data_IF_064753839967
#
_entry.id   IF_064753839967
#
_cell.length_a   1.000
_cell.length_b   1.000
_cell.length_c   1.000
_cell.angle_alpha   90.00
_cell.angle_beta   90.00
_cell.angle_gamma   90.00
#
_symmetry.space_group_name_H-M   'P 1'
#
loop_
_entity.id
_entity.type
_entity.pdbx_description
1 polymer ?
#
# COMPACT_ATOMS: atom_id res chain seq x y z
N UNK A 1 -11.28 -15.53 -7.26
CA UNK A 1 -12.07 -16.14 -8.50
C UNK A 1 -12.85 -14.66 -9.31
N UNK A 2 -13.77 -13.50 -8.31
CA UNK A 2 -14.46 -12.91 -8.91
C UNK A 2 -13.85 -11.41 -9.78
N UNK A 3 -12.58 -10.96 -9.10
CA UNK A 3 -11.66 -9.69 -9.93
C UNK A 3 -11.21 -10.16 -11.26
N UNK A 4 -10.99 -11.52 -11.26
CA UNK A 4 -10.90 -11.96 -12.74
C UNK A 4 -12.43 -12.60 -13.84
N UNK A 5 -12.99 -13.50 -13.54
CA UNK A 5 -14.35 -12.93 -13.87
C UNK A 5 -14.75 -11.62 -14.52
N UNK A 6 -14.88 -10.54 -13.40
CA UNK A 6 -15.31 -9.46 -13.69
C UNK A 6 -14.13 -8.82 -14.78
N UNK A 7 -12.75 -8.54 -15.02
CA UNK A 7 -11.86 -8.27 -15.28
C UNK A 7 -11.60 -9.18 -16.82
N UNK A 8 -12.27 -10.45 -16.91
CA UNK A 8 -12.29 -11.03 -18.12
C UNK A 8 -13.56 -9.93 -19.18
N UNK A 9 -14.89 -10.37 -18.49
CA UNK A 9 -15.87 -9.21 -19.22
C UNK A 9 -15.74 -7.85 -19.81
N UNK A 10 -14.86 -7.47 -18.67
CA UNK A 10 -14.17 -6.00 -19.37
C UNK A 10 -13.28 -5.58 -19.97
N UNK A 11 -12.21 -6.81 -20.64
CA UNK A 11 -11.18 -6.36 -21.15
C UNK A 11 -9.92 -6.20 -20.69
N UNK A 12 -9.91 -5.88 -19.22
CA UNK A 12 -8.80 -6.05 -18.39
C UNK A 12 -7.78 -6.72 -18.18
N UNK A 13 -8.26 -8.11 -18.22
CA UNK A 13 -7.73 -9.33 -18.11
C UNK A 13 -6.09 -9.21 -18.99
N UNK A 14 -4.94 -9.51 -18.75
CA UNK A 14 -3.65 -9.50 -18.99
C UNK A 14 -3.09 -8.25 -19.62
N UNK A 15 -3.89 -6.93 -19.17
CA UNK A 15 -3.38 -5.52 -19.47
C UNK A 15 -2.68 -5.36 -18.12
N UNK A 16 -1.35 -4.06 -18.51
CA UNK A 16 -0.74 -3.69 -17.14
C UNK A 16 -1.77 -2.86 -16.38
N UNK A 17 -2.78 -2.02 -16.79
CA UNK A 17 -3.92 -1.40 -16.29
C UNK A 17 -5.02 -2.43 -15.50
N UNK A 18 -5.35 -3.57 -15.37
CA UNK A 18 -6.01 -4.74 -15.08
C UNK A 18 -4.84 -4.90 -14.07
N UNK A 19 -3.86 -5.37 -14.27
CA UNK A 19 -2.62 -5.64 -12.74
C UNK A 19 -2.42 -4.45 -11.74
N UNK A 20 -2.15 -3.37 -12.24
CA UNK A 20 -1.99 -1.81 -11.33
C UNK A 20 -3.38 -1.82 -10.77
N UNK A 21 -4.92 -2.22 -11.40
CA UNK A 21 -5.98 -1.51 -10.79
C UNK A 21 -6.23 -2.92 -9.60
N UNK A 22 -5.58 -4.18 -9.92
CA UNK A 22 -5.81 -5.41 -9.04
C UNK A 22 -5.02 -5.13 -7.64
N UNK A 23 -3.67 -4.76 -7.80
CA UNK A 23 -2.75 -4.23 -6.43
C UNK A 23 -3.34 -2.86 -6.31
N UNK A 24 -3.74 -1.99 -6.61
CA UNK A 24 -4.61 -0.92 -5.81
C UNK A 24 -5.97 -1.18 -5.03
N UNK A 25 -6.34 -2.10 -5.77
CA UNK A 25 -7.46 -2.54 -4.98
C UNK A 25 -7.11 -3.51 -3.75
N UNK A 26 -6.51 -4.07 -3.81
CA UNK A 26 -5.65 -5.08 -2.58
C UNK A 26 -4.58 -4.03 -1.52
N UNK A 27 -3.89 -3.15 -2.20
CA UNK A 27 -3.30 -2.11 -1.47
C UNK A 27 -4.31 -0.98 -0.46
N UNK A 28 -5.49 -0.94 -1.05
CA UNK A 28 -6.39 0.23 -0.64
C UNK A 28 -6.93 -0.08 1.10
N UNK A 29 -7.24 -1.22 1.60
CA UNK A 29 -7.46 -1.27 3.05
C UNK A 29 -6.35 -0.89 4.05
N UNK A 30 -5.05 -0.75 3.30
CA UNK A 30 -3.88 -0.54 4.26
C UNK A 30 -3.65 1.00 4.10
N UNK A 31 -4.10 1.63 3.60
CA UNK A 31 -3.89 3.16 3.40
C UNK A 31 -5.40 3.53 4.11
N UNK A 32 -6.83 3.01 4.02
CA UNK A 32 -7.74 3.25 4.32
C UNK A 32 -7.83 3.44 6.10
N UNK A 33 -6.98 1.81 6.37
CA UNK A 33 -6.69 1.87 8.06
C UNK A 33 -5.74 3.17 8.44
N UNK A 34 -4.48 3.37 8.11
CA UNK A 34 -3.95 4.31 8.60
C UNK A 34 -4.20 5.41 8.66
N UNK A 35 -4.81 5.88 7.31
CA UNK A 35 -5.37 6.86 7.19
C UNK A 35 -6.38 7.58 8.43
N UNK A 36 -7.42 6.26 8.46
CA UNK A 36 -8.46 6.77 9.51
C UNK A 36 -7.79 7.03 10.94
N UNK A 37 -7.03 5.75 11.29
CA UNK A 37 -6.20 6.07 12.70
C UNK A 37 -5.46 6.99 13.01
N UNK A 38 -4.95 7.99 11.82
CA UNK A 38 -3.95 9.15 12.03
C UNK A 38 -5.23 9.87 11.84
N UNK A 39 -6.37 9.95 11.39
CA UNK A 39 -7.13 11.11 11.48
C UNK A 39 -8.47 11.59 12.93
N UNK A 40 -8.50 10.32 13.23
CA UNK A 40 -9.00 10.08 14.53
C UNK A 40 -8.18 10.29 15.85
N UNK A 41 -7.07 10.72 15.77
CA UNK A 41 -5.47 11.11 16.32
C UNK A 41 -6.01 12.57 16.42
N UNK A 42 -5.75 13.55 15.61
CA UNK A 42 -6.26 14.80 15.99
C UNK A 42 -8.07 15.50 16.22
N UNK A 43 -7.56 16.42 16.97
CA UNK A 43 -8.33 17.38 17.28
C UNK A 43 -9.43 17.76 16.31
N UNK A 44 -10.23 17.89 15.88
CA UNK A 44 -11.11 18.72 14.34
C UNK A 44 -11.58 19.79 14.83
N UNK A 45 -10.84 20.56 16.03
CA UNK A 45 -10.46 21.71 16.03
C UNK A 45 -9.56 23.17 15.44
N UNK A 46 -8.77 22.32 14.85
CA UNK A 46 -8.12 22.65 13.80
C UNK A 46 -8.60 22.96 12.70
N UNK A 47 -9.78 22.16 12.15
CA UNK A 47 -11.34 22.37 10.46
C UNK A 47 -11.42 23.44 11.45
N UNK A 48 -12.36 23.76 12.37
CA UNK A 48 -13.07 24.62 13.06
C UNK A 48 -12.57 25.72 12.92
N UNK A 49 -11.03 26.02 13.51
CA UNK A 49 -10.27 27.02 13.55
C UNK A 49 -10.14 27.82 12.08
N UNK A 50 -10.10 26.71 11.19
CA UNK A 50 -9.63 27.04 9.51
C UNK A 50 -10.62 27.90 9.44
N UNK A 51 -11.78 26.80 10.03
CA UNK A 51 -13.47 27.68 8.96
C UNK A 51 -14.03 28.99 9.85
N UNK A 52 -13.19 29.35 10.98
CA UNK A 52 -13.19 30.44 11.79
C UNK A 52 -12.46 31.58 11.11
N UNK A 53 -11.99 31.11 10.30
CA UNK A 53 -10.91 32.12 9.89
C UNK A 53 -11.21 32.23 8.58
N UNK A 54 -12.34 31.69 7.40
CA UNK A 54 -13.09 32.16 6.32
C UNK A 54 -12.45 31.14 5.35
N UNK A 55 -12.05 30.55 5.58
CA UNK A 55 -11.25 29.28 4.93
C UNK A 55 -12.18 28.55 4.22
N UNK A 56 -12.26 28.74 2.76
CA UNK A 56 -13.14 27.36 2.00
C UNK A 56 -13.16 25.88 2.66
N UNK A 57 -13.71 25.35 2.17
CA UNK A 57 -13.69 23.59 2.48
C UNK A 57 -12.24 22.76 1.51
N UNK A 58 -12.28 23.58 0.48
CA UNK A 58 -10.94 22.72 0.20
C UNK A 58 -9.88 23.25 0.27
N UNK A 59 -9.57 24.70 0.77
CA UNK A 59 -8.17 25.33 1.36
C UNK A 59 -7.95 24.52 2.44
N UNK A 60 -9.19 24.33 3.70
CA UNK A 60 -8.89 23.56 5.17
C UNK A 60 -8.54 21.91 4.58
N UNK A 61 -8.80 21.70 3.47
CA UNK A 61 -8.42 19.97 2.85
C UNK A 61 -6.73 20.09 2.61
N UNK A 62 -6.84 21.05 1.73
CA UNK A 62 -4.85 20.78 1.35
C UNK A 62 -4.06 21.17 1.86
N UNK A 63 -4.56 22.55 3.05
CA UNK A 63 -3.57 23.01 4.21
C UNK A 63 -4.38 22.89 5.27
N UNK A 64 -4.94 22.18 6.08
CA UNK A 64 -4.79 21.33 7.20
C UNK A 64 -4.96 19.71 7.22
N UNK A 65 -5.88 19.29 6.48
CA UNK A 65 -6.17 18.00 6.56
C UNK A 65 -4.85 17.51 6.18
N UNK A 66 -4.81 17.63 4.73
CA UNK A 66 -3.83 16.47 4.28
C UNK A 66 -2.23 17.13 4.55
N UNK A 67 -2.10 18.08 5.38
CA UNK A 67 -0.60 17.97 6.11
C UNK A 67 -0.78 17.35 7.25
N UNK A 68 -1.89 16.78 7.95
CA UNK A 68 -2.00 16.32 8.89
C UNK A 68 -2.03 14.50 8.79
N UNK A 69 -2.56 14.35 7.86
CA UNK A 69 -2.81 12.57 7.06
C UNK A 69 -1.71 12.31 6.35
N UNK A 70 -0.73 13.39 6.40
CA UNK A 70 0.52 12.65 5.34
C UNK A 70 1.10 11.89 6.05
N UNK A 71 1.86 11.09 7.68
CA UNK A 71 2.31 10.37 8.18
C UNK A 71 1.64 9.10 7.68
N UNK A 72 0.32 9.51 8.11
CA UNK A 72 -0.42 7.81 7.98
C UNK A 72 -0.83 7.64 6.53
N UNK A 73 -0.87 8.45 5.40
CA UNK A 73 -0.72 8.43 3.88
C UNK A 73 0.65 7.97 3.48
N UNK A 74 1.56 8.18 4.23
CA UNK A 74 2.80 7.78 4.03
C UNK A 74 3.44 6.20 4.52
N UNK A 75 2.49 6.15 5.60
CA UNK A 75 2.74 4.73 6.18
C UNK A 75 1.67 3.54 5.59
N UNK A 76 0.44 4.06 5.37
CA UNK A 76 -0.19 3.64 4.47
C UNK A 76 -0.06 2.86 3.33
N UNK A 77 0.74 3.85 2.39
CA UNK A 77 1.77 3.76 0.90
C UNK A 77 2.44 2.58 0.59
N UNK A 78 3.13 2.31 1.76
CA UNK A 78 4.16 1.19 1.95
C UNK A 78 4.04 0.35 2.21
N UNK A 79 2.36 0.15 3.64
CA UNK A 79 1.63 -0.95 3.12
C UNK A 79 1.38 -1.33 2.26
N UNK A 80 0.58 -0.91 1.47
CA UNK A 80 0.03 -1.08 0.18
C UNK A 80 0.88 -1.05 -0.82
N UNK A 81 2.57 -1.06 -0.58
CA UNK A 81 3.40 -1.54 -1.39
C UNK A 81 4.16 -2.63 -1.51
N UNK A 82 3.97 -3.20 0.03
CA UNK A 82 4.38 -4.44 0.58
C UNK A 82 3.73 -5.28 0.11
N UNK A 83 2.90 -4.99 0.36
CA UNK A 83 1.53 -6.34 0.21
C UNK A 83 1.78 -6.21 -1.51
N UNK A 84 1.61 -5.71 -1.73
CA UNK A 84 1.96 -5.29 -3.60
C UNK A 84 2.75 -6.40 -4.02
N UNK A 85 3.94 -5.95 -3.56
CA UNK A 85 5.13 -6.14 -4.17
C UNK A 85 5.27 -7.90 -4.00
N UNK A 86 4.91 -8.22 -2.98
CA UNK A 86 4.76 -9.89 -2.81
C UNK A 86 3.50 -10.65 -3.44
N UNK A 87 3.05 -10.05 -4.24
CA UNK A 87 1.53 -10.40 -4.73
C UNK A 87 2.31 -11.64 -5.65
N UNK A 88 1.40 -12.62 -5.38
CA UNK A 88 1.65 -13.56 -6.59
C UNK A 88 0.62 -14.13 -7.02
N UNK A 89 -0.78 -14.40 -6.46
CA UNK A 89 -1.70 -15.24 -6.56
C UNK A 89 -2.61 -14.04 -7.65
N UNK A 90 -2.37 -12.69 -7.41
CA UNK A 90 -3.48 -12.00 -8.39
C UNK A 90 -3.25 -11.84 -9.49
N UNK A 91 -1.19 -11.36 -9.56
CA UNK A 91 -0.82 -11.79 -10.88
C UNK A 91 -0.96 -12.55 -11.82
N UNK A 92 -0.79 -13.86 -11.12
CA UNK A 92 -1.42 -15.51 -11.52
C UNK A 92 -2.86 -15.67 -12.64
N UNK A 93 -3.63 -15.11 -12.01
CA UNK A 93 -5.16 -14.95 -12.45
C UNK A 93 -5.32 -13.67 -13.28
N UNK A 94 -5.01 -12.18 -13.33
CA UNK A 94 -5.00 -11.13 -13.86
C UNK A 94 -4.17 -10.87 -14.81
N UNK A 95 -2.58 -10.94 -14.75
CA UNK A 95 -1.74 -11.08 -15.87
C UNK A 95 -1.92 -11.80 -16.83
N UNK A 96 -0.81 -11.76 -17.85
CA UNK A 96 -0.62 -12.83 -18.83
C UNK A 96 0.81 -12.45 -18.93
N UNK A 97 1.32 -13.19 -19.83
CA UNK A 97 2.98 -13.31 -20.01
C UNK A 97 4.03 -12.31 -20.10
N UNK A 98 2.97 -11.41 -20.48
CA UNK A 98 3.77 -9.92 -21.28
C UNK A 98 3.96 -9.45 -19.42
N UNK A 99 3.07 -9.34 -18.78
CA UNK A 99 3.07 -8.98 -17.28
C UNK A 99 3.46 -9.31 -16.18
N UNK A 100 4.83 -10.38 -16.43
CA UNK A 100 5.55 -11.08 -15.45
C UNK A 100 6.10 -10.04 -14.21
N UNK A 101 5.70 -10.09 -13.02
CA UNK A 101 6.54 -9.51 -11.93
C UNK A 101 7.55 -10.76 -11.09
N UNK A 102 8.51 -9.99 -10.68
CA UNK A 102 9.29 -11.29 -9.74
C UNK A 102 8.95 -12.27 -9.15
N UNK A 103 7.96 -12.01 -8.75
CA UNK A 103 7.25 -13.12 -7.57
C UNK A 103 6.80 -14.52 -8.53
N UNK A 104 6.00 -14.13 -9.83
CA UNK A 104 5.18 -14.42 -10.60
C UNK A 104 6.80 -15.52 -11.25
N UNK A 105 7.57 -14.70 -11.77
CA UNK A 105 9.20 -15.78 -12.32
C UNK A 105 9.66 -16.92 -11.49
N UNK A 106 9.22 -16.29 -10.03
CA UNK A 106 10.13 -17.32 -8.90
C UNK A 106 8.72 -18.67 -8.60
N UNK A 107 7.50 -18.14 -8.75
CA UNK A 107 6.57 -19.01 -8.92
C UNK A 107 6.44 -20.11 -9.68
N UNK A 108 6.69 -19.66 -11.15
CA UNK A 108 6.58 -20.10 -12.20
C UNK A 108 7.96 -21.10 -12.67
N UNK A 109 9.50 -20.86 -11.89
CA UNK A 109 10.45 -21.37 -11.95
C UNK A 109 10.61 -22.31 -11.19
N UNK A 110 9.82 -22.27 -9.53
CA UNK A 110 9.94 -23.41 -8.82
C UNK A 110 9.58 -24.98 -9.12
N UNK A 111 8.26 -24.83 -9.83
CA UNK A 111 7.42 -25.57 -10.70
C UNK A 111 8.02 -26.54 -12.08
N UNK A 112 8.98 -26.04 -12.35
CA UNK A 112 9.92 -26.42 -13.67
C UNK A 112 11.26 -26.96 -13.17
N UNK A 113 12.08 -25.79 -12.04
CA UNK A 113 12.55 -26.94 -11.67
C UNK A 113 13.84 -25.37 -10.33
N UNK A 114 13.93 -26.10 -9.48
CA UNK A 114 14.42 -25.70 -8.46
C UNK A 114 16.02 -25.13 -8.72
N UNK A 115 15.94 -24.08 -8.71
CA UNK A 115 17.31 -22.94 -8.90
C UNK A 115 18.12 -22.75 -8.20
N UNK A 116 19.57 -22.29 -7.79
CA UNK A 116 19.91 -21.28 -7.06
C UNK A 116 20.10 -19.90 -7.13
N UNK A 117 19.31 -19.90 -8.50
CA UNK A 117 18.91 -18.10 -8.85
C UNK A 117 17.81 -17.96 -8.05
N UNK A 118 16.89 -18.82 -7.96
CA UNK A 118 15.47 -18.42 -7.70
C UNK A 118 15.86 -18.59 -5.81
N UNK A 119 16.41 -19.14 -5.32
CA UNK A 119 16.85 -19.23 -3.62
C UNK A 119 17.58 -17.92 -3.50
N UNK A 120 18.23 -17.44 -4.51
CA UNK A 120 18.96 -15.89 -4.05
C UNK A 120 18.01 -15.01 -4.14
N UNK A 121 16.93 -14.79 -5.27
CA UNK A 121 16.06 -13.36 -5.49
C UNK A 121 15.31 -13.97 -4.30
N UNK A 122 14.88 -15.32 -3.63
CA UNK A 122 14.00 -15.21 -2.13
C UNK A 122 14.60 -14.95 -1.40
N UNK A 123 16.03 -15.45 -1.57
CA UNK A 123 16.82 -14.28 -0.04
C UNK A 123 16.21 -12.62 -0.44
N UNK A 124 16.91 -12.57 -1.23
CA UNK A 124 16.78 -10.98 -1.48
C UNK A 124 15.69 -10.17 -1.53
N UNK A 125 14.72 -10.54 -1.98
CA UNK A 125 13.03 -10.31 -1.23
C UNK A 125 12.56 -9.97 0.17
N UNK A 126 13.16 -11.42 0.88
CA UNK A 126 12.91 -11.02 1.92
C UNK A 126 13.73 -10.15 3.01
N UNK A 127 15.05 -9.66 2.55
CA UNK A 127 15.90 -9.08 3.32
C UNK A 127 15.40 -7.65 2.59
N UNK A 128 14.58 -7.29 1.39
CA UNK A 128 13.83 -6.01 1.47
C UNK A 128 12.36 -6.07 1.96
N UNK A 129 11.81 -7.04 2.21
CA UNK A 129 10.83 -6.27 2.98
C UNK A 129 11.02 -6.70 4.64
N UNK A 130 12.19 -7.36 4.78
CA UNK A 130 12.16 -7.00 6.37
C UNK A 130 12.73 -5.41 6.60
N UNK A 131 13.77 -4.88 5.63
CA UNK A 131 14.07 -3.73 5.28
C UNK A 131 12.88 -2.61 5.30
N UNK A 132 11.95 -2.59 4.40
CA UNK A 132 10.85 -2.30 4.34
C UNK A 132 9.59 -2.04 5.39
N UNK A 133 9.22 -3.17 6.29
CA UNK A 133 8.84 -3.13 7.59
C UNK A 133 9.68 -2.65 8.77
N UNK A 134 10.79 -2.89 8.80
CA UNK A 134 12.06 -1.85 9.26
C UNK A 134 11.54 -0.53 9.67
N UNK A 135 11.52 -0.25 8.50
CA UNK A 135 11.85 1.04 8.40
C UNK A 135 10.58 1.87 8.53
N UNK A 136 9.41 0.69 8.07
CA UNK A 136 8.08 1.04 8.66
C UNK A 136 7.91 1.42 10.08
N UNK A 137 8.39 0.00 10.87
CA UNK A 137 7.81 0.10 12.35
C UNK A 137 8.45 1.51 12.78
N UNK A 138 9.77 2.31 12.22
CA UNK A 138 10.36 3.42 12.89
C UNK A 138 9.78 5.04 12.15
N UNK A 139 9.63 4.83 11.10
CA UNK A 139 8.21 5.85 10.79
C UNK A 139 6.97 6.11 11.49
N UNK A 140 6.03 4.74 12.12
CA UNK A 140 5.42 4.78 12.72
C UNK A 140 5.69 4.86 14.16
N UNK A 141 6.72 4.26 14.66
CA UNK A 141 7.40 4.99 16.33
C UNK A 141 7.38 6.27 16.53
N UNK A 142 8.24 7.27 15.68
CA UNK A 142 8.55 7.91 15.09
C UNK A 142 6.60 9.50 15.14
N UNK A 143 6.15 8.89 14.61
CA UNK A 143 4.57 9.59 14.35
C UNK A 143 4.16 9.91 15.69
N UNK A 144 3.85 8.46 16.54
CA UNK A 144 3.35 8.47 17.74
C UNK A 144 3.88 9.34 19.16
N UNK A 145 5.12 8.78 18.69
CA UNK A 145 6.23 10.20 19.92
C UNK A 145 5.66 11.71 19.70
N UNK A 146 5.51 11.64 18.47
CA UNK A 146 4.77 12.97 17.79
C UNK A 146 3.72 13.72 18.16
N UNK A 147 3.00 12.79 18.80
CA UNK A 147 1.61 13.27 18.95
C UNK A 147 1.29 13.23 20.34
N UNK A 148 2.50 12.16 21.16
CA UNK A 148 2.38 12.74 22.65
C UNK A 148 1.70 11.78 23.69
N UNK A 149 1.13 10.57 22.56
CA UNK A 149 0.15 9.47 23.34
C UNK A 149 1.43 8.71 24.04
N UNK A 150 1.86 8.74 24.93
CA UNK A 150 2.57 7.62 26.16
C UNK A 150 1.20 6.61 25.84
N UNK A 151 1.77 5.37 25.54
CA UNK A 151 1.19 3.99 26.13
C UNK A 151 0.94 4.07 27.60
N UNK A 152 -0.47 3.99 27.53
CA UNK A 152 -0.63 3.58 29.33
C UNK A 152 -0.66 1.91 29.35
#
# INVERSE_FOLDING_TARGET
AGMFFFYSRIGLQGTHLGVILAHAVLGTPFVVITVTATLSGFDNDLIRASQSLGASPTTTFFKVIVPLITPGVISGALFAFVTSFDEVVVVLFVGSYKQRTIPWQMFSGIREQISPTILAAATLLILITIALLTTLELLRRRTERIRGVTPS
#
